data_IF_790515593373
#
_entry.id   IF_790515593373
#
_cell.length_a   1.000
_cell.length_b   1.000
_cell.length_c   1.000
_cell.angle_alpha   90.00
_cell.angle_beta   90.00
_cell.angle_gamma   90.00
#
_symmetry.space_group_name_H-M   'P 1'
#
loop_
_entity.id
_entity.type
_entity.pdbx_description
1 polymer ?
#
# COMPACT_ATOMS: atom_id res chain seq x y z
N UNK A 1 -5.20 -2.46 -28.97
CA UNK A 1 -6.18 -2.17 -29.28
C UNK A 1 -6.76 -0.65 -29.33
N UNK A 2 -7.79 -0.41 -30.44
CA UNK A 2 -7.72 1.04 -30.03
C UNK A 2 -8.28 2.28 -28.85
N UNK A 3 -8.97 1.18 -27.93
CA UNK A 3 -8.24 2.02 -26.29
C UNK A 3 -7.45 1.60 -25.79
N UNK A 4 -6.61 0.83 -26.19
CA UNK A 4 -4.76 0.86 -25.41
C UNK A 4 -4.11 2.25 -25.94
N UNK A 5 -4.60 2.36 -27.25
CA UNK A 5 -3.86 3.25 -27.53
C UNK A 5 -4.53 5.05 -26.96
N UNK A 6 -5.17 4.92 -26.93
CA UNK A 6 -6.12 5.97 -26.31
C UNK A 6 -5.78 6.59 -24.82
N UNK A 7 -5.72 5.13 -24.38
CA UNK A 7 -5.49 4.82 -22.44
C UNK A 7 -3.96 5.22 -22.44
N UNK A 8 -2.78 5.17 -23.66
CA UNK A 8 -1.78 5.66 -23.50
C UNK A 8 -1.44 6.94 -23.72
N UNK A 9 -2.61 7.68 -24.84
CA UNK A 9 -2.08 8.82 -24.82
C UNK A 9 -1.76 8.84 -26.79
N UNK A 10 -1.55 7.51 -26.67
CA UNK A 10 -0.95 7.54 -28.55
C UNK A 10 -1.94 7.84 -30.05
N UNK A 11 -3.65 8.18 -29.16
CA UNK A 11 -4.13 8.39 -30.08
C UNK A 11 -5.26 9.28 -29.41
N UNK A 12 -6.29 10.26 -30.06
CA UNK A 12 -7.71 10.82 -29.51
C UNK A 12 -8.37 9.95 -30.25
N UNK A 13 -9.48 9.79 -28.98
CA UNK A 13 -11.06 9.89 -29.81
C UNK A 13 -11.20 10.14 -31.12
N UNK A 14 -11.95 8.97 -32.33
CA UNK A 14 -12.05 9.94 -33.84
C UNK A 14 -13.17 10.66 -33.59
N UNK A 15 -13.90 10.53 -32.38
CA UNK A 15 -15.72 11.71 -31.96
C UNK A 15 -15.58 10.99 -30.04
N UNK A 16 -14.87 12.54 -29.80
CA UNK A 16 -14.96 12.51 -28.56
C UNK A 16 -15.89 12.72 -27.86
N UNK A 17 -17.23 13.13 -28.81
CA UNK A 17 -18.51 13.31 -27.28
C UNK A 17 -18.99 11.79 -27.60
N UNK A 18 -19.35 11.12 -28.44
CA UNK A 18 -19.55 9.82 -28.55
C UNK A 18 -18.86 8.59 -27.60
N UNK A 19 -17.31 9.16 -27.50
CA UNK A 19 -16.49 8.01 -26.51
C UNK A 19 -16.90 8.43 -25.24
N UNK A 20 -16.94 9.74 -25.16
CA UNK A 20 -17.30 10.12 -23.40
C UNK A 20 -18.28 9.67 -23.05
N UNK A 21 -19.69 9.68 -24.08
CA UNK A 21 -21.06 9.58 -23.87
C UNK A 21 -21.02 7.57 -23.47
N UNK A 22 -19.96 7.00 -24.70
CA UNK A 22 -19.76 5.65 -24.03
C UNK A 22 -19.57 4.89 -22.95
N UNK A 23 -18.58 5.90 -22.31
CA UNK A 23 -17.68 5.44 -21.37
C UNK A 23 -18.86 5.96 -19.85
N UNK A 24 -19.71 7.15 -20.06
CA UNK A 24 -20.74 7.33 -18.72
C UNK A 24 -21.66 6.33 -18.77
N UNK A 25 -22.33 5.68 -20.16
CA UNK A 25 -23.46 5.06 -20.11
C UNK A 25 -22.91 3.23 -19.21
N UNK A 26 -21.48 2.91 -19.79
CA UNK A 26 -20.78 1.64 -19.63
C UNK A 26 -20.83 1.79 -17.63
N UNK A 27 -20.47 2.94 -17.54
CA UNK A 27 -19.78 3.75 -15.67
C UNK A 27 -21.42 3.13 -15.15
N UNK A 28 -22.67 4.00 -15.91
CA UNK A 28 -23.84 3.76 -15.03
C UNK A 28 -24.19 2.69 -15.04
N UNK A 29 -24.39 1.80 -16.44
CA UNK A 29 -24.65 0.62 -16.49
C UNK A 29 -23.83 -0.30 -15.83
N UNK A 30 -22.90 -0.61 -14.95
CA UNK A 30 -22.09 -0.90 -14.20
C UNK A 30 -22.03 -0.79 -12.78
N UNK A 31 -22.80 0.39 -12.13
CA UNK A 31 -22.61 0.86 -11.24
C UNK A 31 -23.91 -0.02 -9.88
N UNK A 32 -23.29 -1.04 -9.40
CA UNK A 32 -23.96 -1.89 -8.62
C UNK A 32 -23.87 -2.22 -7.26
N UNK A 33 -22.90 -1.19 -6.72
CA UNK A 33 -23.00 -1.23 -5.48
C UNK A 33 -22.36 0.38 -4.73
N UNK A 34 -23.02 0.25 -3.41
CA UNK A 34 -22.52 1.50 -2.75
C UNK A 34 -21.36 1.87 -2.87
N UNK A 35 -20.33 0.86 -2.78
CA UNK A 35 -18.94 1.42 -2.60
C UNK A 35 -18.58 2.17 -3.97
N UNK A 36 -19.49 1.38 -4.99
CA UNK A 36 -19.22 2.46 -6.33
C UNK A 36 -19.41 3.65 -6.63
N UNK A 37 -20.69 4.35 -5.71
CA UNK A 37 -21.12 5.44 -5.12
C UNK A 37 -20.24 6.60 -5.28
N UNK A 38 -19.79 5.75 -3.61
CA UNK A 38 -18.66 6.74 -3.11
C UNK A 38 -17.57 7.02 -3.73
N UNK A 39 -16.65 5.58 -4.77
CA UNK A 39 -15.75 5.80 -4.97
C UNK A 39 -16.25 7.04 -6.14
N UNK A 40 -17.30 7.46 -7.22
CA UNK A 40 -17.32 7.73 -8.28
C UNK A 40 -17.23 9.67 -6.92
N UNK A 41 -17.60 9.74 -6.36
CA UNK A 41 -18.16 11.07 -5.71
C UNK A 41 -16.89 11.69 -5.24
N UNK A 42 -15.85 10.64 -4.49
CA UNK A 42 -14.52 11.41 -4.72
C UNK A 42 -13.62 11.31 -5.79
N UNK A 43 -13.86 10.73 -6.67
CA UNK A 43 -12.75 10.63 -8.02
C UNK A 43 -13.43 11.98 -8.26
N UNK A 44 -14.69 12.16 -8.67
CA UNK A 44 -15.65 13.75 -9.49
C UNK A 44 -15.75 14.40 -8.68
N UNK A 45 -15.32 14.88 -6.77
CA UNK A 45 -15.27 15.76 -6.07
C UNK A 45 -16.82 16.11 -6.01
N UNK A 46 -17.90 15.46 -6.54
CA UNK A 46 -19.64 15.86 -5.87
C UNK A 46 -19.69 15.05 -5.01
N UNK A 47 -21.19 15.30 -4.52
CA UNK A 47 -21.98 14.57 -3.51
C UNK A 47 -22.29 13.16 -3.81
N UNK A 48 -22.60 12.09 -2.83
CA UNK A 48 -22.83 11.38 -3.18
C UNK A 48 -24.04 10.82 -3.61
N UNK A 49 -25.20 12.19 -3.17
CA UNK A 49 -26.61 12.33 -3.69
C UNK A 49 -26.82 13.01 -5.04
N UNK A 50 -25.76 13.43 -5.25
CA UNK A 50 -25.64 13.63 -6.98
C UNK A 50 -25.70 12.74 -7.93
N UNK A 51 -24.86 11.36 -7.28
CA UNK A 51 -24.66 10.36 -7.85
C UNK A 51 -26.06 8.83 -7.50
N UNK A 52 -26.89 9.29 -6.82
CA UNK A 52 -27.98 8.67 -6.55
C UNK A 52 -29.28 7.98 -7.62
N UNK A 53 -29.25 8.61 -8.50
CA UNK A 53 -30.07 8.60 -9.69
C UNK A 53 -28.88 8.54 -11.07
N UNK A 54 -29.06 7.49 -11.82
CA UNK A 54 -28.63 7.54 -13.26
C UNK A 54 -28.47 8.53 -14.03
N UNK A 55 -29.31 9.13 -14.10
CA UNK A 55 -28.90 10.83 -15.00
C UNK A 55 -27.98 11.47 -14.26
N UNK A 56 -28.14 11.68 -12.72
CA UNK A 56 -27.22 12.32 -11.96
C UNK A 56 -26.12 12.21 -12.40
N UNK A 57 -25.82 10.48 -12.40
CA UNK A 57 -24.47 9.90 -12.44
C UNK A 57 -23.55 10.04 -13.74
N UNK A 58 -24.83 10.65 -14.63
CA UNK A 58 -24.42 10.44 -16.05
C UNK A 58 -23.82 12.12 -16.37
N UNK A 59 -24.69 13.01 -16.04
CA UNK A 59 -23.98 14.16 -15.78
C UNK A 59 -22.99 15.02 -15.26
N UNK A 60 -22.84 14.24 -14.06
CA UNK A 60 -21.70 14.49 -13.22
C UNK A 60 -20.25 13.72 -14.03
N UNK A 61 -20.26 12.61 -14.64
CA UNK A 61 -19.67 12.03 -15.28
C UNK A 61 -19.08 12.75 -16.49
N UNK A 62 -20.18 13.19 -17.16
CA UNK A 62 -19.70 14.13 -18.82
C UNK A 62 -19.31 14.69 -18.18
N UNK A 63 -20.15 15.77 -17.19
CA UNK A 63 -19.10 17.11 -16.85
C UNK A 63 -17.64 17.13 -16.50
N UNK A 64 -17.06 16.27 -16.12
CA UNK A 64 -15.96 15.43 -15.45
C UNK A 64 -14.86 15.00 -16.36
N UNK A 65 -15.83 14.24 -17.37
CA UNK A 65 -14.85 13.64 -18.67
C UNK A 65 -14.39 15.03 -19.47
N UNK A 66 -15.57 15.89 -19.35
CA UNK A 66 -15.90 16.76 -20.81
C UNK A 66 -14.76 18.26 -20.23
N UNK A 67 -14.76 18.69 -18.70
CA UNK A 67 -13.94 19.87 -17.91
C UNK A 67 -12.42 19.33 -18.57
N UNK A 68 -12.06 18.31 -18.42
CA UNK A 68 -10.12 18.17 -18.95
C UNK A 68 -9.68 18.19 -17.46
N UNK A 69 -10.15 17.88 -16.33
CA UNK A 69 -8.82 18.05 -15.11
C UNK A 69 -8.57 19.39 -14.64
N UNK A 70 -9.99 20.59 -14.63
CA UNK A 70 -9.90 21.69 -14.44
C UNK A 70 -10.46 22.00 -13.09
N UNK A 71 -11.02 21.21 -12.38
CA UNK A 71 -11.71 21.76 -10.95
C UNK A 71 -11.67 20.77 -9.89
N UNK A 72 -11.91 19.49 -10.01
CA UNK A 72 -11.68 18.31 -9.13
C UNK A 72 -10.15 18.00 -8.75
N UNK A 73 -9.92 17.57 -7.66
CA UNK A 73 -8.63 17.51 -7.56
C UNK A 73 -8.07 15.92 -8.16
N UNK A 74 -7.31 16.36 -9.33
CA UNK A 74 -6.86 14.86 -9.59
C UNK A 74 -5.94 14.44 -8.82
N UNK A 75 -6.47 12.86 -8.14
CA UNK A 75 -5.45 12.52 -7.65
C UNK A 75 -4.83 11.47 -8.30
N UNK A 76 -4.53 11.25 -9.49
CA UNK A 76 -3.95 10.25 -9.80
C UNK A 76 -2.65 11.23 -10.98
N UNK A 77 -3.20 13.26 -11.07
CA UNK A 77 -1.93 13.90 -11.66
C UNK A 77 -1.45 14.80 -10.41
N UNK A 78 -2.00 14.87 -9.33
CA UNK A 78 -1.24 15.22 -8.02
C UNK A 78 -0.46 14.67 -7.66
N UNK A 79 -0.85 12.89 -7.78
CA UNK A 79 0.21 11.74 -7.10
C UNK A 79 1.22 11.61 -8.37
N UNK A 80 1.35 11.94 -9.60
CA UNK A 80 2.32 11.86 -10.54
C UNK A 80 3.33 13.24 -10.52
N UNK A 81 2.70 14.24 -10.06
CA UNK A 81 3.39 15.40 -9.76
C UNK A 81 4.22 15.01 -8.87
N UNK A 82 4.30 14.44 -7.88
CA UNK A 82 4.52 14.05 -6.85
C UNK A 82 6.30 13.40 -7.11
N UNK A 83 6.19 12.52 -8.02
CA UNK A 83 7.19 11.80 -8.10
C UNK A 83 7.88 12.77 -9.22
N UNK A 84 7.73 13.60 -9.94
CA UNK A 84 9.03 14.23 -10.97
C UNK A 84 9.24 14.88 -9.86
N UNK A 85 9.02 15.23 -9.24
CA UNK A 85 9.73 16.07 -7.52
C UNK A 85 10.10 15.17 -6.45
N UNK A 86 10.08 14.34 -6.86
CA UNK A 86 10.43 13.17 -6.04
C UNK A 86 11.80 13.17 -5.42
N UNK A 87 12.69 13.65 -4.26
CA UNK A 87 14.06 13.10 -3.63
C UNK A 87 14.22 12.64 -2.62
N UNK A 88 14.87 11.13 -2.95
CA UNK A 88 14.73 10.52 -1.69
C UNK A 88 15.44 11.39 -0.55
N UNK A 89 16.65 11.59 -0.72
CA UNK A 89 17.41 12.11 0.12
C UNK A 89 16.39 13.35 1.13
N UNK A 90 15.75 14.00 0.63
CA UNK A 90 14.80 14.84 0.92
C UNK A 90 14.26 14.07 1.61
N UNK A 91 13.18 13.27 1.38
CA UNK A 91 12.40 12.34 1.79
C UNK A 91 13.14 11.94 2.97
N UNK A 92 14.20 11.29 2.92
CA UNK A 92 14.57 10.85 3.96
C UNK A 92 14.81 11.72 5.39
N UNK A 93 15.57 12.94 4.71
CA UNK A 93 15.60 14.05 5.89
C UNK A 93 14.40 14.64 6.23
N UNK A 94 13.23 14.45 5.64
CA UNK A 94 12.02 15.21 5.95
C UNK A 94 11.57 14.29 7.54
N UNK A 95 11.33 12.79 7.38
CA UNK A 95 11.60 11.77 8.70
C UNK A 95 12.39 11.96 8.99
N UNK A 96 12.34 13.66 10.04
CA UNK A 96 13.04 13.64 11.35
C UNK A 96 13.76 12.64 11.93
N UNK A 97 14.66 11.78 11.69
CA UNK A 97 15.14 10.57 11.94
C UNK A 97 15.87 11.06 13.77
N UNK A 98 16.16 12.07 14.15
CA UNK A 98 16.63 12.54 14.91
C UNK A 98 16.11 12.97 15.94
N UNK A 99 14.94 12.72 15.82
CA UNK A 99 13.48 12.91 17.17
C UNK A 99 13.11 11.30 17.43
N UNK A 100 13.40 10.19 16.33
CA UNK A 100 13.13 8.73 16.58
C UNK A 100 14.38 8.56 18.10
N UNK A 101 13.73 8.27 19.47
CA UNK A 101 14.47 7.86 20.45
C UNK A 101 14.85 6.17 20.11
N UNK A 102 15.85 5.97 19.34
CA UNK A 102 16.60 4.65 19.50
C UNK A 102 16.91 4.32 20.93
N UNK A 103 16.30 3.40 21.46
CA UNK A 103 16.47 3.21 23.10
C UNK A 103 18.21 2.32 22.74
N UNK A 104 18.77 2.99 23.50
CA UNK A 104 20.38 2.44 23.93
C UNK A 104 20.65 1.78 24.85
N UNK A 105 19.72 1.22 25.17
CA UNK A 105 20.18 -0.34 25.60
C UNK A 105 20.43 -1.48 24.92
N UNK A 106 21.50 -2.36 25.11
CA UNK A 106 21.60 -3.71 24.75
C UNK A 106 20.33 -4.55 23.94
N UNK A 107 19.78 -4.17 22.91
CA UNK A 107 18.80 -4.62 22.25
C UNK A 107 18.88 -6.37 22.39
N UNK A 108 18.45 -7.19 23.11
CA UNK A 108 18.28 -8.34 23.10
C UNK A 108 16.93 -8.98 23.21
N UNK A 109 16.38 -9.81 21.65
CA UNK A 109 15.12 -10.20 21.80
C UNK A 109 15.07 -11.68 22.11
N UNK A 110 13.98 -12.43 22.83
CA UNK A 110 14.06 -13.55 22.97
C UNK A 110 14.36 -14.63 21.52
N UNK A 111 14.65 -15.74 21.32
CA UNK A 111 14.88 -16.50 20.11
C UNK A 111 13.57 -16.33 19.16
N UNK A 112 12.44 -16.62 20.11
CA UNK A 112 11.03 -16.43 19.71
C UNK A 112 10.13 -15.37 20.32
N UNK A 113 8.99 -14.63 19.94
CA UNK A 113 8.26 -13.71 21.02
C UNK A 113 6.99 -13.85 20.53
N UNK A 114 6.14 -14.40 20.93
CA UNK A 114 4.57 -13.76 20.30
C UNK A 114 4.18 -11.58 20.30
N UNK A 115 3.34 -11.96 19.88
CA UNK A 115 2.64 -10.65 19.92
C UNK A 115 1.38 -10.68 19.28
N UNK A 116 0.32 -9.84 20.51
CA UNK A 116 -1.41 -10.24 19.95
C UNK A 116 -2.10 -8.89 19.68
N UNK A 117 -3.06 -8.79 18.66
CA UNK A 117 -3.79 -7.84 18.58
C UNK A 117 -2.73 -6.84 17.71
N UNK A 118 -3.40 -5.60 17.38
CA UNK A 118 -2.71 -4.81 16.21
C UNK A 118 -1.73 -3.83 16.92
N UNK A 119 -1.74 -3.88 17.93
CA UNK A 119 -0.73 -2.74 18.55
C UNK A 119 0.42 -3.35 19.03
N UNK A 120 0.39 -4.61 19.22
CA UNK A 120 1.49 -5.53 19.83
C UNK A 120 2.04 -5.96 18.12
N UNK A 121 1.33 -6.23 17.44
CA UNK A 121 1.71 -6.77 15.94
C UNK A 121 2.72 -5.46 15.24
N UNK A 122 2.27 -3.93 15.38
CA UNK A 122 3.02 -3.05 15.25
C UNK A 122 4.42 -3.23 15.80
N UNK A 123 4.81 -3.18 17.15
CA UNK A 123 5.91 -3.62 17.79
C UNK A 123 6.44 -4.69 16.84
N UNK A 124 5.86 -6.08 17.12
CA UNK A 124 6.57 -6.89 16.39
C UNK A 124 7.25 -6.80 14.84
N UNK A 125 7.03 -5.70 13.70
CA UNK A 125 7.03 -5.30 12.78
C UNK A 125 7.94 -4.58 13.39
N UNK A 126 8.66 -3.68 14.12
CA UNK A 126 9.42 -2.47 14.75
C UNK A 126 10.79 -3.59 15.27
N UNK A 127 10.53 -4.63 15.75
CA UNK A 127 11.17 -5.29 16.27
C UNK A 127 12.05 -6.34 14.93
N UNK A 128 11.29 -6.62 14.28
CA UNK A 128 11.77 -7.32 13.01
C UNK A 128 13.09 -6.29 12.32
N UNK A 129 12.01 -5.28 12.00
CA UNK A 129 13.15 -4.18 11.04
C UNK A 129 14.35 -4.57 12.01
N UNK A 130 14.46 -4.10 13.31
CA UNK A 130 15.34 -3.72 14.09
C UNK A 130 16.18 -4.93 14.13
N UNK A 131 16.08 -6.16 14.10
CA UNK A 131 16.63 -7.41 14.04
C UNK A 131 17.25 -7.29 13.27
N UNK A 132 16.26 -7.16 11.67
CA UNK A 132 16.84 -7.31 10.22
C UNK A 132 18.34 -6.32 10.19
N UNK A 133 18.12 -4.92 10.92
CA UNK A 133 18.94 -4.09 10.31
C UNK A 133 20.50 -4.02 11.07
N UNK A 134 20.45 -5.24 12.51
CA UNK A 134 21.44 -5.13 13.31
C UNK A 134 21.81 -6.19 13.23
N UNK A 135 21.31 -7.21 12.63
CA UNK A 135 22.23 -8.10 11.99
C UNK A 135 23.24 -8.51 10.96
N UNK A 136 23.95 -8.94 10.59
CA UNK A 136 25.12 -8.88 9.72
C UNK A 136 24.87 -9.39 8.53
N UNK A 137 23.41 -10.51 8.14
CA UNK A 137 23.24 -11.04 7.07
C UNK A 137 23.03 -9.88 6.15
N UNK A 138 23.22 -10.17 4.58
CA UNK A 138 22.79 -9.22 3.89
C UNK A 138 21.90 -9.73 2.89
N UNK A 139 21.43 -10.94 3.18
CA UNK A 139 20.35 -11.51 2.66
C UNK A 139 19.07 -10.13 2.24
N UNK A 140 18.54 -11.12 1.15
CA UNK A 140 17.01 -10.37 0.17
C UNK A 140 15.94 -10.09 1.73
N UNK A 141 15.12 -9.35 1.20
CA UNK A 141 13.96 -9.13 2.67
C UNK A 141 12.96 -9.47 1.98
N UNK A 142 11.87 -10.07 2.41
CA UNK A 142 10.53 -10.82 1.48
C UNK A 142 9.41 -10.11 2.77
N UNK A 143 8.43 -9.42 1.90
CA UNK A 143 7.77 -8.90 2.94
C UNK A 143 6.41 -9.09 2.06
N UNK A 144 5.19 -9.32 3.21
CA UNK A 144 3.99 -9.66 2.48
C UNK A 144 2.25 -9.45 3.77
N UNK A 145 1.76 -8.93 3.45
CA UNK A 145 0.99 -8.68 4.06
C UNK A 145 0.05 -7.92 4.00
N UNK A 146 -1.53 -8.64 4.22
CA UNK A 146 -3.05 -8.74 3.54
C UNK A 146 -3.91 -7.95 4.84
N UNK A 147 -2.71 -7.41 5.51
CA UNK A 147 -3.32 -6.48 6.83
C UNK A 147 -4.04 -5.15 5.92
N UNK A 148 -4.88 -5.04 6.29
CA UNK A 148 -5.72 -3.13 6.36
C UNK A 148 -4.73 -2.18 5.97
N UNK A 149 -4.33 -1.38 5.47
CA UNK A 149 -3.59 -0.17 5.33
C UNK A 149 -4.14 0.99 6.33
N UNK A 150 -5.50 1.07 6.97
CA UNK A 150 -6.55 2.16 7.45
C UNK A 150 -5.56 2.05 8.82
N UNK A 151 -5.77 1.07 9.65
CA UNK A 151 -5.07 0.53 10.93
C UNK A 151 -3.64 0.58 11.03
N UNK A 152 -3.25 0.91 9.97
CA UNK A 152 -1.85 1.06 9.82
C UNK A 152 -1.48 2.51 9.61
N UNK A 153 -2.25 3.22 9.41
CA UNK A 153 -2.57 4.76 8.64
C UNK A 153 -2.82 5.86 9.84
N UNK A 154 -3.28 5.24 10.86
CA UNK A 154 -4.17 5.88 12.13
C UNK A 154 -3.55 5.88 13.01
N UNK A 155 -1.74 5.75 12.83
CA UNK A 155 -1.08 5.95 13.89
C UNK A 155 0.55 6.54 12.99
N UNK A 156 0.38 7.87 13.31
CA UNK A 156 0.96 8.54 12.42
C UNK A 156 2.80 8.67 13.11
N UNK A 157 2.82 8.18 14.36
CA UNK A 157 4.22 7.75 15.16
C UNK A 157 4.50 6.58 14.26
N UNK A 158 3.87 5.12 14.49
CA UNK A 158 4.51 4.32 14.01
C UNK A 158 4.31 4.26 12.65
N UNK A 159 3.73 4.78 11.66
CA UNK A 159 4.08 5.16 9.85
C UNK A 159 5.21 5.73 9.86
N UNK A 160 5.93 6.59 11.02
CA UNK A 160 7.45 7.03 10.93
C UNK A 160 8.35 6.11 11.60
N UNK A 161 8.34 5.47 12.31
CA UNK A 161 9.03 4.50 12.85
C UNK A 161 9.00 3.55 11.78
N UNK A 162 7.80 2.99 11.07
CA UNK A 162 8.20 2.21 10.09
C UNK A 162 8.79 2.72 9.19
N UNK A 163 8.58 3.43 8.70
CA UNK A 163 9.38 4.50 7.53
C UNK A 163 10.88 4.09 7.45
N UNK A 164 11.45 4.64 8.89
CA UNK A 164 12.45 4.67 9.13
C UNK A 164 13.42 3.19 8.85
N UNK A 165 12.34 1.94 9.92
CA UNK A 165 12.90 0.92 9.94
C UNK A 165 13.26 0.38 7.96
N UNK A 166 12.67 0.81 7.31
CA UNK A 166 12.63 0.65 5.68
C UNK A 166 13.74 1.07 4.99
N UNK A 167 14.15 2.23 5.46
CA UNK A 167 15.18 3.12 5.06
C UNK A 167 16.46 2.34 5.88
N UNK A 168 16.37 2.56 6.96
CA UNK A 168 17.59 1.91 7.86
C UNK A 168 17.96 0.22 6.71
N UNK A 169 17.12 -0.44 6.20
CA UNK A 169 17.25 -2.25 5.68
C UNK A 169 17.90 -1.24 4.21
N UNK A 170 17.23 -0.39 3.78
CA UNK A 170 17.96 0.04 2.30
C UNK A 170 18.92 0.83 2.42
N UNK A 171 19.57 1.49 3.49
CA UNK A 171 20.78 2.05 3.93
C UNK A 171 21.97 1.01 3.74
N UNK A 172 21.39 -0.05 4.73
CA UNK A 172 22.06 -1.12 5.13
C UNK A 172 22.36 -2.07 3.40
N UNK A 173 22.02 -1.66 2.43
CA UNK A 173 22.01 -1.98 1.47
C UNK A 173 21.34 -3.76 0.95
N UNK A 174 19.98 -4.08 1.79
CA UNK A 174 19.20 -4.79 1.51
C UNK A 174 18.61 -4.49 0.06
N UNK A 175 17.93 -5.76 -0.23
CA UNK A 175 17.09 -5.47 -1.22
C UNK A 175 15.34 -6.09 -0.26
N UNK A 176 14.63 -5.29 -0.94
CA UNK A 176 13.14 -5.79 -0.12
C UNK A 176 12.23 -6.51 -1.35
N UNK A 177 11.58 -7.59 -1.26
CA UNK A 177 11.06 -7.95 -2.21
C UNK A 177 9.29 -7.72 -1.58
N UNK A 178 8.60 -7.22 -2.18
CA UNK A 178 7.06 -6.87 -1.46
C UNK A 178 6.33 -7.56 -2.38
N UNK A 179 5.16 -8.25 -1.84
CA UNK A 179 3.63 -9.11 -2.39
C UNK A 179 2.83 -8.08 -2.02
N UNK A 180 2.39 -7.67 -2.74
CA UNK A 180 0.85 -6.82 -2.54
C UNK A 180 -0.44 -7.47 -2.79
N UNK A 181 -1.18 -7.34 -1.97
CA UNK A 181 -2.42 -7.23 -2.30
C UNK A 181 -3.14 -6.16 -3.12
N UNK A 182 -3.47 -6.76 -4.02
CA UNK A 182 -3.90 -5.85 -5.09
C UNK A 182 -6.08 -5.46 -4.97
N UNK A 183 -6.09 -6.58 -4.62
CA UNK A 183 -7.57 -7.28 -4.12
C UNK A 183 -7.87 -6.41 -2.92
N UNK A 184 -8.11 -5.02 -2.93
CA UNK A 184 -8.42 -4.12 -2.21
C UNK A 184 -9.13 -2.55 -2.40
N UNK A 185 -10.05 -1.88 -1.56
CA UNK A 185 -10.72 -0.88 -2.06
C UNK A 185 -9.79 0.06 -2.40
N UNK A 186 -9.94 0.97 -3.62
CA UNK A 186 -9.22 1.86 -4.59
C UNK A 186 -8.52 2.80 -3.37
N UNK A 187 -9.20 3.39 -2.61
CA UNK A 187 -8.59 4.05 -1.03
C UNK A 187 -7.39 3.81 -0.97
N UNK A 188 -7.72 2.33 -0.57
CA UNK A 188 -6.55 2.00 0.25
C UNK A 188 -5.40 1.32 -0.31
N UNK A 189 -5.89 1.19 -1.77
CA UNK A 189 -4.88 0.63 -3.24
C UNK A 189 -3.85 2.46 -3.25
N UNK A 190 -4.34 3.64 -3.03
CA UNK A 190 -3.85 4.74 -3.33
C UNK A 190 -3.19 4.90 -2.31
N UNK A 191 -3.82 4.70 -1.16
CA UNK A 191 -2.49 4.91 0.52
C UNK A 191 -1.22 4.18 0.17
N UNK A 192 -1.55 2.89 -0.19
CA UNK A 192 -0.69 1.83 -0.43
C UNK A 192 0.09 2.30 -1.06
N UNK A 193 -0.06 3.12 -2.49
CA UNK A 193 0.81 3.06 -3.85
C UNK A 193 1.62 3.94 -3.43
N UNK A 194 1.29 5.23 -2.35
CA UNK A 194 1.33 6.64 -2.32
C UNK A 194 2.88 6.69 -1.17
N UNK A 195 2.93 5.54 -0.07
CA UNK A 195 3.99 5.06 0.25
C UNK A 195 4.78 4.27 0.13
N UNK A 196 4.48 3.71 -0.85
CA UNK A 196 5.51 2.50 -1.73
C UNK A 196 6.51 3.10 -2.89
N UNK A 197 5.53 3.52 -3.53
CA UNK A 197 6.41 4.75 -4.62
C UNK A 197 7.73 5.15 -4.69
N UNK A 198 8.10 6.21 -3.39
CA UNK A 198 9.03 6.59 -2.96
C UNK A 198 10.56 5.37 -2.82
N UNK A 199 9.67 4.21 -2.26
CA UNK A 199 10.89 3.08 -1.88
C UNK A 199 11.36 2.26 -3.77
N UNK A 200 10.18 2.54 -4.37
CA UNK A 200 10.90 1.81 -5.48
C UNK A 200 11.38 2.53 -5.96
N UNK A 201 11.39 3.61 -6.58
CA UNK A 201 12.38 4.79 -7.18
C UNK A 201 13.98 4.57 -6.44
N UNK A 202 14.22 3.80 -4.84
CA UNK A 202 15.51 3.68 -4.82
C UNK A 202 16.06 2.66 -5.75
N UNK A 203 15.32 1.79 -6.62
CA UNK A 203 15.81 0.19 -6.97
C UNK A 203 16.40 -0.83 -6.18
N UNK A 204 16.01 -0.70 -5.07
CA UNK A 204 16.61 -1.40 -4.03
C UNK A 204 14.58 -2.62 -3.50
N UNK A 205 13.71 -1.97 -4.10
CA UNK A 205 12.57 -2.40 -3.72
C UNK A 205 11.71 -3.05 -5.01
N UNK A 206 11.54 -3.93 -5.15
CA UNK A 206 10.60 -5.14 -6.01
C UNK A 206 9.31 -5.47 -5.75
N UNK A 207 8.24 -4.64 -6.06
CA UNK A 207 6.91 -4.90 -5.92
C UNK A 207 6.38 -6.44 -6.83
N UNK A 208 5.76 -6.94 -5.98
CA UNK A 208 5.20 -8.25 -6.94
C UNK A 208 3.50 -8.08 -6.64
N UNK A 209 2.67 -9.17 -6.95
CA UNK A 209 1.69 -9.57 -6.11
C UNK A 209 0.74 -10.71 -6.92
N UNK A 210 0.56 -11.72 -5.96
CA UNK A 210 -0.36 -12.52 -6.30
C UNK A 210 -1.73 -12.02 -7.65
N UNK A 211 -1.27 -13.38 -8.83
CA UNK A 211 -2.77 -13.44 -8.98
C UNK A 211 -3.74 -14.74 -8.55
N UNK A 212 -4.89 -14.26 -8.72
CA UNK A 212 -6.30 -15.24 -8.12
C UNK A 212 -6.44 -14.80 -6.94
N UNK A 213 -7.57 -15.52 -6.66
CA UNK A 213 -8.59 -15.22 -5.81
C UNK A 213 -7.85 -14.92 -4.20
N UNK A 214 -8.16 -14.26 -3.65
CA UNK A 214 -7.54 -14.43 -2.35
C UNK A 214 -8.68 -14.50 -0.75
N UNK A 215 -8.03 -14.96 0.09
CA UNK A 215 -8.85 -16.00 0.97
C UNK A 215 -9.44 -15.00 1.52
N UNK A 216 -10.83 -14.79 1.85
CA UNK A 216 -11.66 -13.78 2.25
C UNK A 216 -11.70 -13.94 3.60
N UNK A 217 -11.47 -14.65 4.48
CA UNK A 217 -11.51 -15.37 5.75
C UNK A 217 -10.36 -14.78 6.69
N UNK A 218 -9.35 -15.16 6.05
CA UNK A 218 -8.27 -14.82 7.11
C UNK A 218 -6.53 -13.90 6.60
N UNK A 219 -6.50 -13.03 7.37
CA UNK A 219 -5.62 -12.15 6.40
C UNK A 219 -4.11 -12.60 7.23
N UNK A 220 -2.67 -12.50 6.32
CA UNK A 220 -1.76 -13.10 6.27
C UNK A 220 -0.72 -12.06 6.47
N UNK A 221 -0.20 -12.49 7.74
CA UNK A 221 1.18 -11.92 7.42
C UNK A 221 2.84 -12.56 7.73
N UNK A 222 3.50 -12.07 6.55
CA UNK A 222 4.53 -13.22 6.62
C UNK A 222 5.65 -11.70 6.05
N UNK A 223 6.54 -11.66 7.12
CA UNK A 223 8.22 -10.93 6.76
C UNK A 223 9.24 -11.83 7.09
N UNK A 224 10.29 -12.16 6.50
CA UNK A 224 11.13 -12.95 6.23
C UNK A 224 12.48 -11.79 6.31
N UNK A 225 13.63 -12.09 6.84
CA UNK A 225 14.71 -11.67 6.12
C UNK A 225 16.03 -12.78 6.55
N UNK A 226 17.20 -12.92 6.65
CA UNK A 226 18.05 -13.62 6.74
C UNK A 226 18.06 -14.56 8.13
N UNK A 227 17.68 -13.81 9.36
CA UNK A 227 18.16 -13.97 10.58
C UNK A 227 16.93 -13.86 11.52
N UNK A 228 15.67 -13.32 10.81
CA UNK A 228 14.33 -13.26 11.43
C UNK A 228 13.26 -13.70 10.20
N UNK A 229 11.95 -14.05 11.21
CA UNK A 229 11.27 -14.17 10.05
C UNK A 229 9.58 -13.54 11.50
N UNK A 230 8.82 -12.78 10.89
CA UNK A 230 7.57 -12.75 11.47
C UNK A 230 6.72 -12.64 11.06
N UNK A 231 5.61 -13.66 11.73
CA UNK A 231 4.57 -14.38 10.21
C UNK A 231 3.02 -14.13 11.65
N UNK A 232 2.17 -14.43 11.07
CA UNK A 232 0.75 -14.33 11.60
C UNK A 232 -0.47 -14.40 11.03
N UNK A 233 -1.23 -14.55 11.53
CA UNK A 233 -2.85 -14.47 10.96
C UNK A 233 -3.95 -14.23 11.91
N UNK A 234 -4.71 -13.37 11.17
CA UNK A 234 -5.84 -13.08 11.77
C UNK A 234 -7.26 -13.04 11.18
N UNK A 235 -8.19 -13.29 11.89
CA UNK A 235 -9.92 -13.80 11.22
C UNK A 235 -10.06 -12.10 10.23
N UNK A 236 -10.10 -11.96 8.74
CA UNK A 236 -10.69 -10.78 8.44
C UNK A 236 -11.74 -9.72 9.48
N UNK A 237 -11.35 -8.54 9.58
CA UNK A 237 -12.18 -7.51 10.52
C UNK A 237 -12.43 -7.84 11.96
N UNK A 238 -11.33 -9.00 11.99
CA UNK A 238 -11.10 -9.41 13.70
C UNK A 238 -10.16 -9.51 13.89
N UNK A 239 -9.02 -8.24 13.04
CA UNK A 239 -7.41 -8.15 13.57
C UNK A 239 -7.30 -7.91 14.78
N UNK A 240 -8.07 -7.44 15.89
CA UNK A 240 -7.53 -7.82 17.35
C UNK A 240 -7.25 -9.14 17.87
N UNK A 241 -8.15 -9.57 17.79
CA UNK A 241 -7.57 -11.31 17.79
C UNK A 241 -6.65 -12.15 17.42
N UNK A 242 -5.97 -11.16 16.41
CA UNK A 242 -4.49 -11.73 15.67
C UNK A 242 -3.22 -11.99 16.45
N UNK A 243 -2.75 -13.03 16.14
CA UNK A 243 -1.65 -13.49 16.56
C UNK A 243 -0.16 -13.25 15.49
N UNK A 244 0.86 -12.65 15.90
CA UNK A 244 1.74 -12.98 15.49
C UNK A 244 3.29 -13.71 16.06
N UNK A 245 4.36 -14.12 15.41
CA UNK A 245 5.42 -15.01 16.37
C UNK A 245 6.41 -14.22 15.39
N UNK A 246 7.45 -13.33 16.23
CA UNK A 246 9.06 -13.25 15.75
C UNK A 246 10.00 -14.12 16.02
N UNK A 247 10.58 -14.72 15.18
CA UNK A 247 11.86 -16.01 15.22
C UNK A 247 12.77 -15.67 15.02
N UNK A 248 13.78 -15.71 15.81
CA UNK A 248 15.17 -15.87 15.31
C UNK A 248 15.28 -17.64 14.80
N UNK A 249 14.70 -18.95 15.40
CA UNK A 249 15.16 -19.72 15.11
C UNK A 249 15.49 -19.79 13.63
N UNK A 250 17.14 -20.44 13.34
CA UNK A 250 17.38 -20.27 12.16
C UNK A 250 16.31 -21.60 11.12
N UNK A 251 15.84 -22.83 11.65
CA UNK A 251 15.28 -23.87 10.92
C UNK A 251 14.16 -23.06 10.63
N UNK A 252 13.21 -22.44 11.39
CA UNK A 252 11.92 -21.85 11.41
C UNK A 252 12.25 -20.55 10.50
N UNK A 253 13.44 -19.83 10.34
CA UNK A 253 13.48 -19.00 9.29
C UNK A 253 14.17 -19.11 7.56
N UNK A 254 14.69 -20.27 7.73
CA UNK A 254 14.82 -21.05 6.68
C UNK A 254 13.27 -21.75 6.06
N UNK A 255 12.25 -22.14 6.85
CA UNK A 255 11.00 -22.57 6.47
C UNK A 255 10.57 -21.31 5.55
N UNK A 256 10.42 -20.08 6.79
CA UNK A 256 9.59 -19.35 6.27
C UNK A 256 10.21 -18.58 4.72
N UNK A 257 11.50 -18.57 4.47
CA UNK A 257 11.95 -17.91 3.61
C UNK A 257 11.81 -18.75 2.15
N UNK A 258 11.29 -19.85 2.41
CA UNK A 258 11.50 -20.49 1.42
C UNK A 258 9.62 -21.21 0.74
N UNK A 259 8.66 -20.73 1.98
CA UNK A 259 7.40 -20.56 1.30
C UNK A 259 6.83 -19.50 0.71
#
# INVERSE_FOLDING_TARGET
SYISRIRLGQRRPSDREGFIEGICRFVVNKKYSEDTAGMLAELTGCSEDDLTTDSGCMDVLRKWLSSGTSGGSDPVGSFLRKFDDFDLDEYIRAIKFDQLKVPSLPFQLPVSKSYYGIEEMKQGELDFFKTTVLSKSLEDVFMCSDMPMEDMAEDLDFGKKWMFGIAMMLKKGLHINIIHNIDRPFREMMLGLESWMPLYMTGQVSPYYLRGKHNGVYCHFNYVSGKAALSGECIQGHHDSGRYCLTKNREEVAYFSKK
#
